data_IF_328688147257
#
_entry.id   IF_328688147257
#
_cell.length_a   1.000
_cell.length_b   1.000
_cell.length_c   1.000
_cell.angle_alpha   90.00
_cell.angle_beta   90.00
_cell.angle_gamma   90.00
#
_symmetry.space_group_name_H-M   'P 1'
#
loop_
_entity.id
_entity.type
_entity.pdbx_description
1 polymer ?
#
# COMPACT_ATOMS: atom_id res chain seq x y z
N UNK A 1 13.54 9.96 -2.83
CA UNK A 1 12.85 9.56 -3.93
C UNK A 1 10.96 9.11 -4.06
N UNK A 2 10.34 9.06 -4.84
CA UNK A 2 8.98 9.43 -4.65
C UNK A 2 8.74 7.68 -5.46
N UNK A 3 7.40 6.93 -5.00
CA UNK A 3 7.04 5.96 -5.85
C UNK A 3 5.28 6.29 -5.76
N UNK A 4 4.99 6.46 -7.05
CA UNK A 4 3.41 6.08 -7.07
C UNK A 4 2.96 4.25 -7.49
N UNK A 5 2.10 4.21 -6.39
CA UNK A 5 1.44 2.84 -6.72
C UNK A 5 -0.34 2.81 -6.80
N UNK A 6 -0.80 2.20 -7.87
CA UNK A 6 -1.90 2.04 -8.15
C UNK A 6 -2.46 1.00 -6.87
N UNK A 7 -3.08 0.92 -6.02
CA UNK A 7 -3.07 0.01 -5.00
C UNK A 7 -4.70 -1.05 -5.01
N UNK A 8 -4.56 -2.02 -5.62
CA UNK A 8 -5.87 -2.92 -5.66
C UNK A 8 -6.71 -2.83 -4.60
N UNK A 9 -8.14 -3.08 -4.78
CA UNK A 9 -8.92 -3.24 -3.85
C UNK A 9 -9.02 -4.31 -3.29
N UNK A 10 -9.08 -4.18 -1.63
CA UNK A 10 -9.41 -4.77 -0.59
C UNK A 10 -7.57 -5.02 0.16
N UNK A 11 -6.81 -4.40 -0.42
CA UNK A 11 -5.27 -4.28 0.17
C UNK A 11 -5.25 -3.21 1.21
N UNK A 12 -4.86 -3.42 2.22
CA UNK A 12 -4.75 -2.52 3.54
C UNK A 12 -2.99 -1.40 3.18
N UNK A 13 -3.43 -0.55 3.54
CA UNK A 13 -2.64 0.72 2.98
C UNK A 13 -1.44 0.62 4.60
N UNK A 14 -0.68 -0.52 4.65
CA UNK A 14 0.44 -0.66 5.61
C UNK A 14 1.38 -1.61 4.75
N UNK A 15 2.60 -1.53 5.48
CA UNK A 15 3.44 -2.22 5.39
C UNK A 15 3.58 -3.98 6.29
N UNK A 16 2.91 -3.86 7.52
CA UNK A 16 2.99 -4.30 8.45
C UNK A 16 1.34 -5.14 8.99
N UNK A 17 2.01 -6.22 10.00
CA UNK A 17 0.41 -6.91 10.19
C UNK A 17 -0.31 -7.89 9.48
N UNK A 18 -1.16 -8.42 9.71
CA UNK A 18 -2.00 -9.87 8.98
C UNK A 18 -2.49 -9.50 7.59
N UNK A 19 -2.73 -10.22 7.11
CA UNK A 19 -3.55 -10.03 5.54
C UNK A 19 -2.96 -9.49 4.46
N UNK A 20 -3.42 -8.97 3.08
CA UNK A 20 -2.97 -8.53 2.05
C UNK A 20 -2.84 -7.01 2.44
N UNK A 21 -1.57 -7.08 2.41
CA UNK A 21 -0.67 -5.70 2.71
C UNK A 21 -0.09 -4.77 1.25
N UNK A 22 0.65 -3.79 1.49
CA UNK A 22 1.29 -3.57 0.53
C UNK A 22 2.30 -3.81 0.72
N UNK A 23 3.32 -4.72 1.31
CA UNK A 23 4.50 -5.69 1.51
C UNK A 23 4.08 -6.85 0.35
N UNK A 24 2.78 -7.13 0.23
CA UNK A 24 2.78 -8.24 -0.69
C UNK A 24 2.74 -7.70 -2.13
N UNK A 25 2.95 -6.18 -2.22
CA UNK A 25 2.81 -5.37 -3.64
C UNK A 25 4.40 -4.62 -4.00
N UNK A 26 4.69 -3.97 -3.17
CA UNK A 26 5.94 -3.44 -3.56
C UNK A 26 7.31 -3.79 -2.22
N UNK A 27 8.08 -4.18 -3.63
CA UNK A 27 9.51 -4.70 -2.91
C UNK A 27 10.63 -3.87 -2.86
N UNK A 28 10.18 -3.01 -2.35
CA UNK A 28 11.44 -1.71 -1.85
C UNK A 28 10.63 -1.64 -0.02
N UNK A 29 12.26 -1.65 0.02
CA UNK A 29 12.36 -1.47 1.70
C UNK A 29 12.32 0.36 1.85
N UNK A 30 12.05 0.79 3.29
CA UNK A 30 12.47 1.72 3.96
C UNK A 30 11.73 2.86 3.37
N UNK A 31 10.28 2.65 2.60
CA UNK A 31 9.57 3.72 2.47
C UNK A 31 7.80 3.10 3.01
N UNK A 32 7.25 4.27 3.27
CA UNK A 32 6.38 4.47 3.86
C UNK A 32 4.93 4.84 3.00
N UNK A 33 3.69 5.01 3.13
CA UNK A 33 2.59 5.65 2.13
C UNK A 33 2.25 7.04 2.86
N UNK A 34 2.54 7.60 1.98
CA UNK A 34 1.77 9.22 1.65
C UNK A 34 0.83 9.62 2.28
N UNK A 35 -0.31 9.31 3.02
CA UNK A 35 -1.23 8.75 3.42
C UNK A 35 -2.24 7.81 3.49
N UNK A 36 -3.46 8.05 3.54
CA UNK A 36 -4.32 6.47 3.53
C UNK A 36 -5.18 6.63 2.61
N UNK A 37 -5.32 5.13 2.19
CA UNK A 37 -6.03 5.01 0.94
C UNK A 37 -6.51 3.96 1.67
N UNK A 38 -8.08 3.35 2.23
CA UNK A 38 -8.87 2.75 2.65
C UNK A 38 -9.01 1.54 2.10
N UNK A 39 -9.08 0.01 2.99
CA UNK A 39 -8.84 -1.24 2.19
C UNK A 39 -9.97 -1.42 1.38
N UNK A 40 -11.11 -0.92 1.03
CA UNK A 40 -12.52 -0.88 0.10
C UNK A 40 -12.03 0.43 -0.83
N UNK A 41 -10.88 1.09 -0.76
CA UNK A 41 -10.63 1.82 -2.12
C UNK A 41 -9.58 1.17 -2.60
N UNK A 42 -9.78 1.71 -3.68
CA UNK A 42 -8.49 1.04 -4.69
C UNK A 42 -8.24 2.67 -5.90
N UNK A 43 -7.31 2.88 -6.00
CA UNK A 43 -6.34 3.68 -7.02
C UNK A 43 -5.03 4.63 -6.95
N UNK A 44 -4.99 5.43 -7.11
CA UNK A 44 -3.40 5.98 -6.37
C UNK A 44 -3.09 6.33 -5.14
N UNK A 45 -2.10 5.44 -4.65
CA UNK A 45 -1.23 6.32 -3.65
C UNK A 45 0.35 6.49 -3.60
#
# INVERSE_FOLDING_TARGET
MLYAFNKPFGVLCQFSGEGNTLANHINVKNIYPAGRLDKDSEGLL
#
